data_IF_836133176995
#
_entry.id   IF_836133176995
#
_cell.length_a   1.000
_cell.length_b   1.000
_cell.length_c   1.000
_cell.angle_alpha   90.00
_cell.angle_beta   90.00
_cell.angle_gamma   90.00
#
_symmetry.space_group_name_H-M   'P 1'
#
loop_
_entity.id
_entity.type
_entity.pdbx_description
1 polymer ?
#
# COMPACT_ATOMS: atom_id res chain seq x y z
N UNK A 1 -4.55 -9.98 -9.64
CA UNK A 1 -3.96 -8.70 -9.63
C UNK A 1 -4.83 -8.07 -8.80
N UNK A 2 -4.51 -7.83 -8.16
CA UNK A 2 -4.59 -6.34 -7.03
C UNK A 2 -5.42 -5.27 -7.40
N UNK A 3 -6.28 -4.76 -7.46
CA UNK A 3 -6.93 -3.65 -8.36
C UNK A 3 -7.28 -2.76 -7.13
N UNK A 4 -6.14 -1.92 -6.94
CA UNK A 4 -6.35 -0.72 -6.00
C UNK A 4 -7.65 0.22 -6.45
N UNK A 5 -9.18 -0.18 -6.23
CA UNK A 5 -9.94 0.86 -7.07
C UNK A 5 -9.92 1.65 -5.72
N UNK A 6 -10.61 2.87 -6.14
CA UNK A 6 -10.51 4.11 -4.61
C UNK A 6 -9.20 4.95 -5.07
N UNK A 7 -7.97 4.69 -5.42
CA UNK A 7 -7.03 5.49 -4.84
C UNK A 7 -7.53 7.09 -4.71
N UNK A 8 -7.12 7.84 -3.95
CA UNK A 8 -7.65 9.50 -3.47
C UNK A 8 -6.51 10.08 -4.62
N UNK A 9 -6.66 10.96 -5.08
CA UNK A 9 -6.49 11.58 -6.14
C UNK A 9 -5.09 12.37 -5.99
N UNK A 10 -4.07 12.23 -6.75
CA UNK A 10 -2.29 12.68 -6.32
C UNK A 10 -2.86 13.98 -6.17
N UNK A 11 -3.67 14.81 -6.65
CA UNK A 11 -3.27 16.15 -6.11
C UNK A 11 -3.60 16.40 -4.81
N UNK A 12 -4.47 15.91 -4.57
CA UNK A 12 -4.85 15.62 -2.67
C UNK A 12 -3.74 15.00 -2.04
N UNK A 13 -3.98 13.60 -2.55
CA UNK A 13 -2.92 13.00 -1.83
C UNK A 13 -1.27 12.56 -2.49
N UNK A 14 -0.31 13.09 -2.62
CA UNK A 14 0.74 13.22 -3.41
C UNK A 14 1.86 11.90 -2.66
N UNK A 15 1.67 11.87 -1.69
CA UNK A 15 2.63 10.80 -0.51
C UNK A 15 1.94 9.45 -0.37
N UNK A 16 2.53 8.23 -0.33
CA UNK A 16 2.05 6.88 0.28
C UNK A 16 3.09 6.44 0.28
N UNK A 17 2.83 5.89 1.89
CA UNK A 17 3.46 4.89 2.27
C UNK A 17 2.87 3.20 2.69
N UNK A 18 3.77 2.61 2.09
CA UNK A 18 3.46 1.15 2.74
C UNK A 18 4.17 0.69 3.49
N UNK A 19 3.12 -0.16 4.55
CA UNK A 19 3.96 -1.08 5.71
C UNK A 19 3.13 -2.59 5.63
N UNK A 20 4.10 -3.57 5.89
CA UNK A 20 3.58 -4.90 6.02
C UNK A 20 3.21 -5.05 7.30
N UNK A 21 2.60 -5.88 8.03
CA UNK A 21 2.22 -6.62 8.96
C UNK A 21 1.63 -7.59 8.93
N UNK A 22 1.68 -8.47 10.53
CA UNK A 22 1.45 -9.78 10.03
C UNK A 22 -0.01 -10.45 9.63
N UNK A 23 -0.23 -11.03 8.06
CA UNK A 23 -1.65 -10.97 7.57
C UNK A 23 -2.05 -9.77 6.89
N UNK A 24 -1.58 -8.67 6.65
CA UNK A 24 -1.87 -7.42 5.95
C UNK A 24 -1.11 -6.57 5.44
N UNK A 25 -1.17 -5.97 4.21
CA UNK A 25 -0.05 -4.15 4.02
C UNK A 25 -1.16 -3.50 4.48
N UNK A 26 -0.83 -2.45 5.49
CA UNK A 26 -1.26 -1.00 5.51
C UNK A 26 -0.92 -0.02 4.44
N UNK A 27 -1.48 0.57 3.81
CA UNK A 27 -1.42 1.49 3.37
C UNK A 27 -1.85 2.74 3.68
N UNK A 28 -1.12 4.10 3.33
CA UNK A 28 -1.16 5.25 3.84
C UNK A 28 -1.32 6.50 2.96
N UNK A 29 -2.29 7.19 2.29
CA UNK A 29 -2.37 8.00 1.35
C UNK A 29 -2.00 9.78 2.66
N UNK A 30 -1.13 10.03 2.17
CA UNK A 30 -0.92 11.58 2.93
C UNK A 30 -0.41 12.55 2.06
N UNK A 31 -1.27 13.69 2.53
CA UNK A 31 -0.87 15.03 1.48
C UNK A 31 -1.56 16.38 2.63
N UNK A 32 -1.52 17.18 1.53
CA UNK A 32 -1.65 18.85 2.78
C UNK A 32 -3.33 18.98 2.69
N UNK A 33 -3.82 18.01 2.53
CA UNK A 33 -5.63 18.30 2.37
C UNK A 33 -6.22 16.62 2.50
N UNK A 34 -5.25 15.53 3.05
CA UNK A 34 -5.85 14.36 3.17
C UNK A 34 -4.80 13.61 4.09
N UNK A 35 -5.35 12.90 4.88
CA UNK A 35 -4.88 11.49 5.08
C UNK A 35 -5.67 9.70 5.57
N UNK A 36 -5.46 9.32 4.68
CA UNK A 36 -6.73 7.95 4.23
C UNK A 36 -5.40 6.89 4.58
N UNK A 37 -5.95 5.75 5.31
CA UNK A 37 -5.67 4.48 5.59
C UNK A 37 -6.64 3.38 4.52
N UNK A 38 -5.89 2.61 4.25
CA UNK A 38 -6.28 1.25 3.48
C UNK A 38 -5.46 0.26 4.57
N UNK A 39 -6.21 -0.67 4.36
CA UNK A 39 -6.09 -2.14 4.79
C UNK A 39 -5.86 -3.22 3.96
N UNK A 40 -5.12 -3.85 3.29
CA UNK A 40 -5.38 -4.56 2.07
C UNK A 40 -5.09 -6.11 3.32
N UNK A 41 -6.14 -6.72 3.47
CA UNK A 41 -6.07 -8.05 4.21
C UNK A 41 -5.29 -9.04 2.87
N UNK A 42 -3.82 -9.59 3.28
CA UNK A 42 -2.95 -10.65 2.51
C UNK A 42 -3.95 -12.00 2.19
N UNK A 43 -4.60 -12.19 2.89
CA UNK A 43 -5.67 -13.51 2.85
C UNK A 43 -6.83 -13.59 1.43
N UNK A 44 -6.77 -12.02 1.48
CA UNK A 44 -7.37 -11.53 0.08
C UNK A 44 -6.68 -12.21 -1.47
N UNK A 45 -5.69 -12.16 -1.41
CA UNK A 45 -4.65 -12.48 -2.64
C UNK A 45 -4.75 -13.52 -2.91
N UNK A 46 -5.13 -14.68 -2.26
CA UNK A 46 -5.48 -16.22 -2.54
C UNK A 46 -4.08 -16.74 -2.12
N UNK A 47 -4.58 -18.09 -2.11
CA UNK A 47 -3.34 -19.43 -1.47
C UNK A 47 -2.22 -19.23 -2.22
N UNK A 48 -0.86 -19.14 -1.85
CA UNK A 48 0.42 -19.29 -2.53
C UNK A 48 1.03 -17.92 -2.88
N UNK A 49 0.36 -17.04 -2.87
CA UNK A 49 0.83 -15.27 -2.91
C UNK A 49 1.71 -14.70 -2.03
N UNK A 50 2.89 -14.50 -2.78
CA UNK A 50 4.10 -13.83 -1.49
C UNK A 50 3.61 -12.65 -0.83
N UNK A 51 3.49 -12.13 0.29
CA UNK A 51 3.15 -10.98 1.05
C UNK A 51 4.35 -10.18 0.49
N UNK A 52 5.56 -10.54 0.42
CA UNK A 52 6.52 -9.54 0.05
C UNK A 52 6.48 -9.34 -1.39
N UNK A 53 5.92 -10.43 -2.28
CA UNK A 53 5.73 -9.90 -4.00
C UNK A 53 4.79 -9.12 -4.19
N UNK A 54 3.86 -9.21 -2.87
CA UNK A 54 2.18 -8.20 -3.56
C UNK A 54 2.72 -6.81 -2.53
N UNK A 55 3.90 -6.59 -1.55
CA UNK A 55 3.97 -5.15 -1.26
C UNK A 55 4.61 -4.79 -2.75
N UNK A 56 5.92 -5.33 -3.06
CA UNK A 56 7.26 -4.85 -4.28
C UNK A 56 5.95 -4.76 -5.35
N UNK A 57 5.14 -5.33 -5.69
CA UNK A 57 4.05 -4.57 -6.62
C UNK A 57 3.20 -3.69 -6.38
N UNK A 58 2.75 -3.34 -5.27
CA UNK A 58 1.68 -2.10 -5.10
C UNK A 58 2.92 -0.94 -4.81
N UNK A 59 4.22 -1.08 -4.39
CA UNK A 59 4.94 0.00 -5.00
C UNK A 59 5.06 0.82 -5.90
N UNK A 60 5.44 -0.70 -6.55
CA UNK A 60 5.41 -0.45 -8.57
C UNK A 60 4.56 0.00 -9.06
N UNK A 61 3.21 -0.07 -8.30
CA UNK A 61 2.06 -0.03 -9.36
C UNK A 61 1.66 1.96 -8.67
N UNK A 62 1.87 1.93 -7.57
CA UNK A 62 1.61 3.38 -7.08
C UNK A 62 2.89 4.42 -7.68
N UNK A 63 4.18 3.75 -7.85
CA UNK A 63 5.27 4.45 -8.42
C UNK A 63 4.65 4.54 -9.95
N UNK A 64 4.22 3.86 -10.56
CA UNK A 64 3.83 4.02 -12.02
C UNK A 64 2.95 5.27 -12.03
N UNK A 65 2.18 5.32 -11.14
CA UNK A 65 0.82 5.90 -10.90
C UNK A 65 1.63 8.05 -10.67
N UNK A 66 2.84 7.90 -9.96
CA UNK A 66 2.95 9.21 -10.24
C UNK A 66 3.47 9.11 -8.34
N UNK A 67 2.98 8.59 -7.24
CA UNK A 67 2.89 9.13 -6.31
C UNK A 67 4.19 8.78 -5.53
N UNK A 68 4.01 9.77 -4.55
CA UNK A 68 5.36 9.53 -3.85
C UNK A 68 5.70 8.44 -2.85
N UNK A 69 5.79 7.86 -3.29
CA UNK A 69 5.73 6.11 -2.28
C UNK A 69 7.19 5.83 -1.44
N UNK A 70 6.82 5.50 -0.19
CA UNK A 70 8.03 4.89 0.71
C UNK A 70 7.41 3.30 1.44
N UNK A 71 8.29 2.97 1.32
CA UNK A 71 8.28 1.74 2.00
C UNK A 71 9.02 2.06 3.91
N UNK A 72 8.00 1.59 4.93
CA UNK A 72 8.39 1.63 6.08
C UNK A 72 8.73 -0.39 6.42
N UNK A 73 9.36 0.27 7.83
CA UNK A 73 9.75 -1.21 8.36
C UNK A 73 8.32 -1.85 8.40
N UNK A 74 8.67 -3.24 8.34
CA UNK A 74 7.54 -4.23 8.34
C UNK A 74 7.04 -4.21 10.13
N UNK A 75 5.91 -4.36 10.21
CA UNK A 75 5.73 -4.40 11.58
C UNK A 75 5.27 -6.01 12.29
N UNK A 76 6.31 -6.58 11.69
CA UNK A 76 6.10 -8.63 12.27
C UNK A 76 6.68 -8.45 13.31
N UNK A 77 7.48 -7.84 14.02
CA UNK A 77 8.06 -7.47 15.44
C UNK A 77 7.24 -7.20 16.23
N UNK A 78 6.43 -8.14 16.47
CA UNK A 78 5.40 -8.24 18.04
C UNK A 78 5.44 -9.64 18.37
#
# INVERSE_FOLDING_TARGET
MLRLMGLPALGRCPRATVRRSAGRIELRFRGPDCDEGHDIDLGLLGEGQDPEAAELRLLADLEARGYAVERLAPDDAG
#
